data_IF_413530359436
#
_entry.id   IF_413530359436
#
_cell.length_a   1.000
_cell.length_b   1.000
_cell.length_c   1.000
_cell.angle_alpha   90.00
_cell.angle_beta   90.00
_cell.angle_gamma   90.00
#
_symmetry.space_group_name_H-M   'P 1'
#
loop_
_entity.id
_entity.type
_entity.pdbx_description
1 polymer ?
#
# COMPACT_ATOMS: atom_id res chain seq x y z
N UNK A 1 13.66 14.32 15.99
CA UNK A 1 12.18 14.23 16.39
C UNK A 1 11.34 13.17 16.17
N UNK A 2 11.22 12.03 16.98
CA UNK A 2 10.17 10.58 16.53
C UNK A 2 9.19 11.38 16.39
N UNK A 3 8.49 10.57 15.23
CA UNK A 3 6.80 10.69 15.19
C UNK A 3 6.35 10.06 15.88
N UNK A 4 5.01 10.13 17.26
CA UNK A 4 4.27 9.59 17.31
C UNK A 4 3.37 8.26 16.77
N UNK A 5 3.47 7.46 17.48
CA UNK A 5 3.00 6.04 16.70
C UNK A 5 1.44 6.23 16.94
N UNK A 6 0.63 6.07 15.92
CA UNK A 6 -1.13 6.51 15.88
C UNK A 6 -1.33 5.34 16.72
N UNK A 7 -2.42 5.06 17.46
CA UNK A 7 -3.20 3.49 17.62
C UNK A 7 -4.44 3.56 16.47
N UNK A 8 -4.58 2.06 16.43
CA UNK A 8 -5.77 1.97 15.66
C UNK A 8 -7.03 2.65 16.27
N UNK A 9 -7.25 2.93 17.54
CA UNK A 9 -8.65 3.37 18.09
C UNK A 9 -8.42 5.11 17.59
N UNK A 10 -7.15 5.59 17.49
CA UNK A 10 -6.84 7.13 17.04
C UNK A 10 -7.10 7.07 15.31
N UNK A 11 -7.32 5.93 14.60
CA UNK A 11 -7.52 5.87 13.09
C UNK A 11 -9.02 6.82 13.03
N UNK A 12 -9.12 7.86 12.19
CA UNK A 12 -10.13 8.46 11.66
C UNK A 12 -10.07 8.69 10.28
N UNK A 13 -11.34 8.51 9.51
CA UNK A 13 -11.03 9.33 8.18
C UNK A 13 -10.38 10.54 7.96
N UNK A 14 -9.81 10.42 6.70
CA UNK A 14 -8.93 11.16 6.31
C UNK A 14 -7.49 11.29 7.21
N UNK A 15 -7.17 10.45 7.77
CA UNK A 15 -5.92 10.69 8.49
C UNK A 15 -4.64 9.62 7.49
N UNK A 16 -3.84 10.47 7.05
CA UNK A 16 -2.43 10.46 6.33
C UNK A 16 -1.69 9.72 6.95
N UNK A 17 -1.25 8.26 6.39
CA UNK A 17 0.29 8.07 7.15
C UNK A 17 1.89 8.51 6.60
N UNK A 18 2.73 8.61 6.75
CA UNK A 18 3.90 9.15 6.35
C UNK A 18 3.93 8.37 5.50
N UNK A 19 4.29 8.70 4.17
CA UNK A 19 4.72 8.16 2.73
C UNK A 19 5.89 7.23 2.77
N UNK A 20 6.25 6.24 1.99
CA UNK A 20 7.29 5.42 2.17
C UNK A 20 7.58 5.53 0.68
N UNK A 21 9.27 6.03 0.39
CA UNK A 21 9.62 5.98 -0.80
C UNK A 21 10.54 4.87 -1.56
N UNK A 22 10.65 4.21 -2.59
CA UNK A 22 11.31 2.97 -3.23
C UNK A 22 11.71 3.24 -4.42
N UNK A 23 12.87 2.73 -4.46
CA UNK A 23 13.75 2.66 -6.12
C UNK A 23 13.30 1.16 -6.42
N UNK A 24 13.09 1.42 -7.56
CA UNK A 24 12.53 0.65 -8.32
C UNK A 24 13.63 -0.60 -9.03
N UNK A 25 14.80 -0.69 -8.65
CA UNK A 25 16.27 -0.75 -9.16
C UNK A 25 16.16 -2.60 -10.40
N UNK A 26 17.03 -2.06 -10.95
CA UNK A 26 17.19 -3.61 -11.52
C UNK A 26 17.05 -5.25 -10.90
N UNK A 27 17.68 -4.87 -9.84
CA UNK A 27 17.62 -6.28 -8.84
C UNK A 27 16.05 -6.33 -8.32
N UNK A 28 15.86 -5.47 -7.55
CA UNK A 28 14.41 -5.47 -7.21
C UNK A 28 12.95 -6.17 -8.26
N UNK A 29 13.80 -5.37 -9.55
CA UNK A 29 12.37 -6.12 -10.57
C UNK A 29 12.80 -7.44 -10.60
N UNK A 30 14.15 -7.74 -10.93
CA UNK A 30 15.01 -9.09 -11.22
C UNK A 30 14.23 -10.07 -10.09
N UNK A 31 13.92 -9.80 -9.06
CA UNK A 31 13.59 -10.63 -7.66
C UNK A 31 11.91 -11.30 -8.01
N UNK A 32 11.67 -9.60 -8.46
CA UNK A 32 10.08 -10.10 -8.05
C UNK A 32 9.80 -10.90 -9.39
N UNK A 33 10.21 -10.51 -10.82
CA UNK A 33 9.94 -11.59 -11.89
C UNK A 33 10.88 -13.31 -11.80
N UNK A 34 11.50 -13.14 -11.03
CA UNK A 34 11.69 -14.59 -10.75
C UNK A 34 10.72 -15.35 -9.46
N UNK A 35 10.43 -14.09 -8.45
CA UNK A 35 9.30 -14.78 -7.86
C UNK A 35 7.92 -15.19 -8.36
N UNK A 36 7.29 -14.82 -9.68
CA UNK A 36 6.28 -14.91 -10.01
C UNK A 36 6.78 -15.59 -11.68
N UNK A 37 7.85 -16.23 -11.80
CA UNK A 37 8.21 -16.95 -13.28
C UNK A 37 8.15 -16.40 -14.14
N UNK A 38 8.36 -15.50 -14.25
CA UNK A 38 7.88 -14.11 -15.78
C UNK A 38 9.01 -13.88 -16.41
N UNK A 39 9.00 -13.53 -17.47
CA UNK A 39 10.18 -12.79 -18.06
C UNK A 39 9.65 -10.79 -18.22
N UNK A 40 10.59 -10.09 -17.85
CA UNK A 40 10.70 -8.86 -17.77
C UNK A 40 9.84 -7.99 -19.52
N UNK A 41 9.16 -6.80 -19.77
CA UNK A 41 9.60 -6.40 -20.81
C UNK A 41 10.27 -4.37 -20.67
N UNK A 42 11.06 -4.37 -19.97
CA UNK A 42 11.30 -3.54 -19.89
C UNK A 42 11.14 -2.42 -19.14
N UNK A 43 10.16 -2.50 -18.45
CA UNK A 43 8.97 -1.72 -17.76
C UNK A 43 8.84 -2.64 -16.07
N UNK A 44 8.84 -1.91 -15.06
CA UNK A 44 8.42 -2.37 -14.00
C UNK A 44 6.82 -3.60 -13.68
N UNK A 45 6.65 -4.62 -13.98
CA UNK A 45 5.55 -5.10 -13.49
C UNK A 45 4.89 -4.32 -12.66
N UNK A 46 3.20 -3.96 -13.23
CA UNK A 46 2.66 -3.09 -12.59
C UNK A 46 1.90 -3.76 -10.80
N UNK A 47 2.08 -5.05 -11.05
CA UNK A 47 1.91 -5.97 -9.80
C UNK A 47 3.08 -5.35 -8.90
N UNK A 48 4.25 -5.62 -9.13
CA UNK A 48 5.35 -5.21 -8.02
C UNK A 48 5.25 -3.53 -7.61
N UNK A 49 4.87 -2.76 -8.13
CA UNK A 49 4.03 -1.71 -7.61
C UNK A 49 3.15 -1.62 -6.99
N UNK A 50 2.22 -2.45 -6.91
CA UNK A 50 1.33 -2.27 -6.22
C UNK A 50 1.30 -3.15 -4.69
N UNK A 51 2.53 -4.25 -4.80
CA UNK A 51 3.16 -4.96 -3.71
C UNK A 51 3.91 -3.81 -2.74
N UNK A 52 4.40 -3.18 -3.43
CA UNK A 52 5.27 -2.25 -2.35
C UNK A 52 4.01 -1.19 -2.04
N UNK A 53 3.08 -0.51 -2.20
CA UNK A 53 1.71 -0.14 -1.55
C UNK A 53 1.42 -0.77 -0.66
N UNK A 54 1.19 -2.14 -0.87
CA UNK A 54 0.19 -3.04 -0.02
C UNK A 54 1.65 -3.48 1.05
N UNK A 55 2.77 -3.41 0.67
CA UNK A 55 3.36 -3.27 1.44
C UNK A 55 4.06 -1.96 3.07
N UNK A 56 3.64 -1.03 2.30
CA UNK A 56 3.88 0.45 3.08
C UNK A 56 2.50 -0.20 4.12
N UNK A 57 1.22 -0.19 3.53
CA UNK A 57 0.33 -0.48 3.84
C UNK A 57 0.28 -1.28 5.56
N UNK A 58 0.38 -2.59 5.63
CA UNK A 58 0.85 -3.44 6.34
C UNK A 58 1.91 -2.75 7.44
N UNK A 59 3.09 -2.05 6.83
CA UNK A 59 4.16 -1.84 8.19
C UNK A 59 3.19 -0.46 8.75
N UNK A 60 2.17 -0.11 8.12
CA UNK A 60 1.82 1.63 8.47
C UNK A 60 0.87 1.03 9.70
N UNK A 61 -0.23 0.38 8.67
CA UNK A 61 -1.62 0.40 10.00
C UNK A 61 -1.19 -0.24 11.27
N UNK A 62 -1.41 0.33 12.64
CA UNK A 62 -0.89 -0.23 13.80
C UNK A 62 -2.63 -1.60 13.95
N UNK A 63 -2.13 -2.43 14.25
CA UNK A 63 -3.50 -3.63 14.08
C UNK A 63 -3.23 -3.92 16.17
N UNK A 64 -4.50 -3.90 16.59
CA UNK A 64 -4.10 -3.95 18.14
C UNK A 64 -3.50 -5.64 18.19
N UNK A 65 -2.64 -5.70 19.35
CA UNK A 65 -2.01 -6.61 19.72
C UNK A 65 -2.68 -8.06 20.01
N UNK A 66 -2.53 -9.12 19.35
CA UNK A 66 -2.70 -10.25 19.23
C UNK A 66 -4.34 -10.65 17.83
N UNK A 67 -4.46 -9.47 17.18
CA UNK A 67 -5.37 -9.17 16.59
C UNK A 67 -5.19 -10.21 15.22
N UNK A 68 -5.63 -10.66 14.49
CA UNK A 68 -5.65 -11.58 13.31
C UNK A 68 -6.52 -10.31 12.52
N UNK A 69 -6.25 -10.05 11.09
CA UNK A 69 -6.39 -8.98 10.46
C UNK A 69 -6.68 -9.46 8.97
N UNK A 70 -8.17 -9.54 8.37
CA UNK A 70 -7.84 -9.88 7.00
C UNK A 70 -7.73 -8.70 6.13
N UNK A 71 -7.32 -8.85 4.92
CA UNK A 71 -7.39 -8.54 3.80
C UNK A 71 -8.56 -8.34 3.14
N UNK A 72 -9.72 -8.55 2.94
CA UNK A 72 -10.95 -8.65 2.50
C UNK A 72 -10.62 -8.22 0.69
N UNK A 73 -10.97 -7.30 0.79
CA UNK A 73 -10.55 -6.39 -0.95
C UNK A 73 -9.51 -5.86 -1.33
N UNK A 74 -9.50 -5.58 -2.40
CA UNK A 74 -8.29 -4.84 -3.10
C UNK A 74 -9.02 -4.53 -4.69
N UNK A 75 -9.00 -3.09 -4.96
CA UNK A 75 -8.97 -2.53 -5.81
C UNK A 75 -7.60 -2.09 -6.35
N UNK A 76 -7.04 -2.34 -7.77
CA UNK A 76 -6.51 -1.22 -8.56
C UNK A 76 -6.62 -1.06 -10.00
N UNK A 77 -5.93 0.59 -9.88
CA UNK A 77 -6.22 1.47 -11.36
C UNK A 77 -4.93 1.95 -11.25
N UNK A 78 -4.57 1.38 -12.38
CA UNK A 78 -3.08 1.73 -13.00
C UNK A 78 -2.99 2.83 -14.58
N UNK A 79 -2.42 3.89 -14.27
CA UNK A 79 -2.41 4.93 -14.81
C UNK A 79 -1.06 5.49 -15.78
N UNK A 80 -0.25 4.63 -15.95
CA UNK A 80 1.11 4.61 -16.70
C UNK A 80 1.86 3.98 -15.95
N UNK A 81 3.23 3.44 -16.89
CA UNK A 81 4.23 2.03 -16.71
C UNK A 81 5.06 3.32 -16.33
N UNK A 82 5.62 2.40 -15.75
CA UNK A 82 7.13 2.69 -14.46
C UNK A 82 8.34 2.30 -15.17
N UNK A 83 9.33 2.68 -15.71
CA UNK A 83 11.07 2.20 -15.98
C UNK A 83 11.73 1.72 -14.37
N UNK A 84 12.01 0.55 -15.05
CA UNK A 84 12.85 0.12 -14.12
C UNK A 84 14.13 0.89 -13.96
N UNK A 85 14.34 1.22 -12.55
CA UNK A 85 15.35 2.48 -11.93
C UNK A 85 15.00 3.25 -11.64
N UNK A 86 13.41 3.41 -11.64
CA UNK A 86 12.72 4.41 -11.39
C UNK A 86 12.36 4.80 -9.68
N UNK A 87 12.32 5.82 -9.11
CA UNK A 87 12.17 6.00 -7.80
C UNK A 87 10.44 6.29 -7.79
N UNK A 88 9.61 5.70 -6.36
CA UNK A 88 7.95 5.78 -6.52
C UNK A 88 8.18 6.37 -5.28
N UNK A 89 6.91 6.99 -4.62
CA UNK A 89 6.14 7.18 -3.09
C UNK A 89 5.09 6.32 -3.06
N UNK A 90 4.86 5.59 -1.86
CA UNK A 90 3.83 5.05 -1.91
C UNK A 90 3.02 6.10 -0.37
N UNK A 91 1.75 6.23 -0.52
CA UNK A 91 1.14 7.28 -0.15
C UNK A 91 -0.64 6.62 0.47
N UNK A 92 -0.35 6.07 2.16
CA UNK A 92 -1.72 5.36 2.62
C UNK A 92 -2.19 6.41 3.17
N UNK A 93 -4.09 6.61 3.19
CA UNK A 93 -4.43 7.43 3.89
C UNK A 93 -5.89 6.52 4.80
N UNK A 94 -6.63 6.77 5.46
CA UNK A 94 -7.81 6.36 5.95
C UNK A 94 -8.98 7.09 5.31
N UNK A 95 -9.93 6.24 4.31
CA UNK A 95 -10.91 6.55 3.93
C UNK A 95 -11.92 6.26 4.54
N UNK A 96 -12.09 5.42 5.16
CA UNK A 96 -13.77 4.90 6.09
C UNK A 96 -12.92 3.92 7.56
N UNK A 97 -13.53 4.16 8.39
CA UNK A 97 -13.61 3.23 8.96
C UNK A 97 -15.08 2.46 9.77
N UNK A 98 -15.31 1.28 9.95
CA UNK A 98 -16.96 1.02 10.05
C UNK A 98 -16.86 0.24 11.11
N UNK A 99 -17.34 0.19 11.89
CA UNK A 99 -18.26 -1.09 13.18
C UNK A 99 -19.10 -1.77 12.57
N UNK A 100 -19.06 -3.17 12.33
CA UNK A 100 -20.75 -3.95 11.75
C UNK A 100 -20.68 -5.04 12.58
N UNK A 101 -21.24 -5.14 13.49
CA UNK A 101 -21.51 -6.00 14.36
C UNK A 101 -20.08 -6.44 15.12
N UNK A 102 -19.90 -7.58 15.01
CA UNK A 102 -18.50 -7.99 15.89
C UNK A 102 -17.09 -8.36 14.82
N UNK A 103 -17.57 -6.84 13.98
CA UNK A 103 -16.05 -7.00 12.79
C UNK A 103 -16.27 -5.34 12.89
N UNK A 104 -14.86 -4.93 12.88
CA UNK A 104 -14.42 -3.74 12.30
C UNK A 104 -13.85 -3.76 11.06
N UNK A 105 -14.03 -2.85 9.83
CA UNK A 105 -13.64 -2.74 8.77
C UNK A 105 -13.18 -0.97 8.68
N UNK A 106 -11.55 -1.40 8.07
CA UNK A 106 -11.01 -0.29 7.62
C UNK A 106 -10.36 -0.05 6.34
N UNK A 107 -11.15 1.10 5.47
CA UNK A 107 -11.41 1.18 4.16
C UNK A 107 -10.00 2.15 3.86
N UNK A 108 -8.61 1.88 3.43
CA UNK A 108 -7.62 2.65 2.43
C UNK A 108 -7.68 2.73 1.89
N UNK A 109 -7.20 4.00 1.57
CA UNK A 109 -6.63 4.55 0.23
C UNK A 109 -5.08 4.03 -0.36
N UNK A 110 -4.80 3.78 -1.27
CA UNK A 110 -3.17 3.37 -1.66
C UNK A 110 -3.30 4.59 -2.94
N UNK A 111 -1.68 5.21 -2.57
CA UNK A 111 -1.98 6.38 -4.09
C UNK A 111 -0.49 5.82 -4.08
N UNK A 112 0.18 5.75 -5.55
CA UNK A 112 1.05 5.66 -6.16
C UNK A 112 2.35 6.66 -6.76
N UNK A 113 3.09 7.53 -6.51
CA UNK A 113 3.38 8.88 -7.50
C UNK A 113 4.76 8.38 -7.81
N UNK A 114 5.31 8.56 -8.90
CA UNK A 114 6.26 8.69 -9.63
C UNK A 114 6.94 10.14 -9.01
N UNK A 115 8.53 10.39 -9.42
CA UNK A 115 9.37 11.08 -9.23
C UNK A 115 8.58 12.76 -9.18
N UNK A 116 8.24 12.68 -10.53
CA UNK A 116 7.23 13.79 -10.75
C UNK A 116 6.04 14.03 -10.25
N UNK A 117 5.67 13.77 -9.39
CA UNK A 117 4.75 13.65 -8.71
C UNK A 117 3.57 13.48 -9.33
N UNK A 118 3.41 12.80 -10.73
CA UNK A 118 2.39 11.77 -11.54
C UNK A 118 1.96 10.68 -10.98
N UNK A 119 0.71 10.95 -11.07
CA UNK A 119 0.28 9.31 -10.29
C UNK A 119 -0.22 8.40 -10.87
N UNK A 120 0.76 6.89 -10.31
CA UNK A 120 1.40 6.01 -11.20
C UNK A 120 0.19 4.44 -11.06
N UNK A 121 -0.04 4.78 -9.66
CA UNK A 121 -1.53 3.64 -9.50
C UNK A 121 -2.41 4.31 -8.40
N UNK A 122 -2.87 3.67 -8.14
CA UNK A 122 -4.54 3.93 -6.98
C UNK A 122 -5.40 2.94 -6.61
N UNK A 123 -5.46 2.79 -5.64
CA UNK A 123 -6.44 1.40 -5.06
C UNK A 123 -7.18 2.07 -3.66
N UNK A 124 -8.08 0.85 -3.39
CA UNK A 124 -8.82 0.84 -1.87
C UNK A 124 -8.54 -0.67 -1.52
N UNK A 125 -7.76 -0.89 -0.29
CA UNK A 125 -8.10 -1.99 0.27
C UNK A 125 -8.95 -2.11 1.35
N UNK A 126 -9.73 -2.78 1.93
CA UNK A 126 -10.70 -2.96 3.41
C UNK A 126 -9.84 -4.12 3.85
N UNK A 127 -9.46 -3.73 4.93
CA UNK A 127 -9.18 -4.56 5.76
C UNK A 127 -10.23 -5.24 6.82
N UNK A 128 -10.18 -6.69 7.56
CA UNK A 128 -11.47 -6.86 8.00
C UNK A 128 -10.78 -7.38 9.84
N UNK A 129 -10.73 -7.49 10.83
CA UNK A 129 -10.55 -7.44 11.79
C UNK A 129 -11.96 -7.40 13.11
N UNK A 130 -11.60 -8.32 13.91
CA UNK A 130 -12.60 -8.17 14.97
C UNK A 130 -12.75 -7.38 16.03
N UNK A 131 -14.22 -6.84 16.56
CA UNK A 131 -14.27 -5.62 16.75
C UNK A 131 -14.14 -6.10 18.49
#
# INVERSE_FOLDING_TARGET
>A
MSVKAVSYEELTPGYKFPPATYELSASFVSKYLKAVDSAGAGFVPPLAIAACAIATMTKSVPLPSGTIAIHASQDLEFFKPVPIGATIECHIGVAQKIARGKMSMLILELEVFDKGKEKVQSGKATIALPA
#
